data_IF_761799172849
#
_entry.id   IF_761799172849
#
_cell.length_a   1.000
_cell.length_b   1.000
_cell.length_c   1.000
_cell.angle_alpha   90.00
_cell.angle_beta   90.00
_cell.angle_gamma   90.00
#
_symmetry.space_group_name_H-M   'P 1'
#
loop_
_entity.id
_entity.type
_entity.pdbx_description
1 polymer ?
#
# COMPACT_ATOMS: atom_id res chain seq x y z
N UNK A 1 -30.80 74.41 -20.70
CA UNK A 1 -29.71 74.51 -19.91
C UNK A 1 -30.47 74.72 -18.70
N UNK A 2 -29.70 73.28 -17.78
CA UNK A 2 -28.64 72.93 -17.57
C UNK A 2 -28.87 71.36 -17.20
N UNK A 3 -27.09 70.51 -17.67
CA UNK A 3 -27.50 68.90 -17.07
C UNK A 3 -26.70 69.13 -15.79
N UNK A 4 -26.80 67.94 -14.66
CA UNK A 4 -25.90 67.67 -14.09
C UNK A 4 -24.58 67.27 -14.52
N UNK A 5 -23.61 67.62 -14.15
CA UNK A 5 -21.92 67.39 -14.01
C UNK A 5 -21.73 66.23 -13.89
N UNK A 6 -20.15 65.77 -14.69
CA UNK A 6 -20.41 64.06 -14.56
C UNK A 6 -18.83 64.23 -13.54
N UNK A 7 -18.57 63.76 -12.34
CA UNK A 7 -17.60 63.74 -11.74
C UNK A 7 -16.28 62.83 -12.14
N UNK A 8 -15.55 62.67 -11.91
CA UNK A 8 -14.21 62.74 -12.95
C UNK A 8 -13.52 61.47 -11.76
N UNK A 9 -13.72 60.26 -12.33
CA UNK A 9 -12.68 59.06 -11.58
C UNK A 9 -11.28 59.24 -11.62
N UNK A 10 -10.99 59.79 -10.65
CA UNK A 10 -9.29 59.46 -10.19
C UNK A 10 -8.72 58.09 -10.56
N UNK A 11 -7.95 58.22 -11.58
CA UNK A 11 -7.28 57.05 -11.76
C UNK A 11 -5.71 57.75 -10.91
N UNK A 12 -5.59 57.55 -9.66
CA UNK A 12 -3.83 57.53 -9.60
C UNK A 12 -3.66 56.55 -10.04
N UNK A 13 -2.31 56.61 -11.38
CA UNK A 13 -1.14 56.07 -11.23
C UNK A 13 -0.38 56.39 -10.45
N UNK A 14 0.42 54.97 -10.49
CA UNK A 14 2.23 55.40 -9.56
C UNK A 14 2.80 56.21 -9.49
N UNK A 15 3.39 56.05 -7.90
CA UNK A 15 5.12 56.88 -7.86
C UNK A 15 5.83 55.70 -6.61
N UNK A 16 6.26 54.60 -7.51
CA UNK A 16 7.12 53.88 -6.40
C UNK A 16 8.24 52.70 -7.57
N UNK A 17 8.95 53.78 -7.75
CA UNK A 17 10.14 53.00 -8.73
C UNK A 17 11.15 52.41 -7.48
N UNK A 18 10.62 50.65 -7.78
CA UNK A 18 11.12 49.57 -7.93
C UNK A 18 11.20 48.65 -8.85
N UNK A 19 12.32 48.13 -9.78
CA UNK A 19 12.16 47.44 -10.90
C UNK A 19 12.03 46.31 -10.06
N UNK A 20 10.57 46.10 -9.46
CA UNK A 20 10.55 44.25 -9.18
C UNK A 20 9.79 43.79 -10.40
N UNK A 21 10.76 43.17 -10.97
CA UNK A 21 10.38 42.50 -12.40
C UNK A 21 9.69 41.66 -11.58
N UNK A 22 8.14 41.25 -12.38
CA UNK A 22 7.33 40.23 -11.74
C UNK A 22 7.95 38.84 -12.64
N UNK A 23 8.68 38.29 -11.82
CA UNK A 23 9.26 36.88 -12.23
C UNK A 23 8.39 35.81 -12.43
N UNK A 24 7.50 35.68 -12.04
CA UNK A 24 6.35 34.94 -11.60
C UNK A 24 5.00 34.64 -12.52
N UNK A 25 5.06 36.02 -13.46
CA UNK A 25 4.49 36.42 -14.43
C UNK A 25 5.10 35.69 -15.97
N UNK A 26 6.15 35.40 -15.64
CA UNK A 26 7.15 35.04 -16.68
C UNK A 26 7.15 33.27 -16.94
N UNK A 27 7.10 33.15 -15.53
CA UNK A 27 6.84 31.82 -15.86
C UNK A 27 6.09 31.06 -16.97
N UNK A 28 5.92 29.33 -16.95
CA UNK A 28 5.46 28.89 -17.93
C UNK A 28 3.85 28.36 -16.76
N UNK A 29 2.71 28.14 -17.53
CA UNK A 29 1.40 27.55 -16.58
C UNK A 29 1.74 26.40 -16.46
N UNK A 30 2.69 25.36 -16.51
CA UNK A 30 3.14 24.40 -16.20
C UNK A 30 4.00 24.18 -14.81
N UNK A 31 5.26 25.57 -14.77
CA UNK A 31 5.86 25.58 -13.70
C UNK A 31 4.82 26.46 -12.85
N UNK A 32 3.40 26.76 -13.08
CA UNK A 32 3.23 27.67 -11.77
C UNK A 32 2.11 26.52 -11.23
N UNK A 33 1.69 25.70 -12.23
CA UNK A 33 1.10 24.64 -11.83
C UNK A 33 1.81 23.32 -10.69
N UNK A 34 2.60 23.21 -10.87
CA UNK A 34 3.87 22.96 -9.90
C UNK A 34 3.90 23.59 -8.61
N UNK A 35 4.17 25.46 -8.64
CA UNK A 35 4.17 25.84 -7.40
C UNK A 35 2.79 25.72 -6.62
N UNK A 36 1.67 25.52 -7.46
CA UNK A 36 0.47 25.20 -6.93
C UNK A 36 0.11 24.01 -6.39
N UNK A 37 1.14 22.71 -7.05
CA UNK A 37 0.92 22.04 -6.15
C UNK A 37 1.22 21.89 -5.28
N UNK A 38 2.23 22.49 -4.61
CA UNK A 38 2.88 22.83 -2.79
C UNK A 38 1.95 23.12 -1.84
N UNK A 39 0.47 23.57 -2.74
CA UNK A 39 -0.54 24.68 -2.09
C UNK A 39 -1.93 23.43 -1.68
N UNK A 40 -2.35 23.74 -0.39
CA UNK A 40 -3.81 23.23 -0.11
C UNK A 40 -4.78 23.97 -1.30
N UNK A 41 -5.77 23.12 -1.86
CA UNK A 41 -6.46 23.22 -2.61
C UNK A 41 -7.24 25.05 -2.56
N UNK A 42 -7.50 24.94 -1.27
CA UNK A 42 -8.63 26.53 -0.94
C UNK A 42 -7.22 27.37 -1.22
N UNK A 43 -6.65 27.65 -0.89
CA UNK A 43 -4.97 28.52 -1.67
C UNK A 43 -4.86 28.62 -2.97
N UNK A 44 -5.01 26.99 -3.55
CA UNK A 44 -4.73 27.33 -5.00
C UNK A 44 -5.48 28.06 -5.71
N UNK A 45 -7.34 28.12 -5.42
CA UNK A 45 -8.26 29.07 -5.53
C UNK A 45 -8.11 30.13 -5.41
N UNK A 46 -7.48 30.97 -4.55
CA UNK A 46 -7.23 31.79 -3.69
C UNK A 46 -6.03 32.69 -4.69
N UNK A 47 -5.29 32.01 -5.12
CA UNK A 47 -3.97 32.47 -5.95
C UNK A 47 -4.81 33.37 -7.34
N UNK A 48 -6.53 32.84 -7.56
CA UNK A 48 -6.97 33.92 -8.71
C UNK A 48 -7.19 35.40 -8.17
N UNK A 49 -6.84 35.57 -7.63
CA UNK A 49 -6.74 37.25 -6.68
C UNK A 49 -5.47 37.54 -7.13
N UNK A 50 -4.93 37.25 -7.20
CA UNK A 50 -3.43 37.82 -7.47
C UNK A 50 -3.20 38.61 -9.07
N UNK A 51 -3.72 37.87 -10.22
CA UNK A 51 -3.58 39.04 -11.30
C UNK A 51 -5.01 37.82 -12.57
N UNK A 52 -5.54 38.68 -13.48
CA UNK A 52 -6.30 38.00 -14.23
C UNK A 52 -5.96 37.15 -15.15
N UNK A 53 -4.70 36.89 -15.23
CA UNK A 53 -4.00 35.26 -15.53
C UNK A 53 -4.74 34.23 -14.88
N UNK A 54 -4.28 34.24 -13.34
CA UNK A 54 -3.84 33.33 -12.20
C UNK A 54 -5.57 32.95 -11.89
N UNK A 55 -6.91 34.26 -12.22
CA UNK A 55 -8.21 33.79 -12.07
C UNK A 55 -8.30 32.61 -12.86
N UNK A 56 -7.72 32.00 -14.03
CA UNK A 56 -8.27 30.85 -15.00
C UNK A 56 -7.42 30.19 -14.86
N UNK A 57 -5.78 29.89 -14.49
CA UNK A 57 -5.05 29.16 -13.85
C UNK A 57 -4.83 28.25 -13.48
N UNK A 58 -5.66 28.09 -12.05
CA UNK A 58 -6.00 27.30 -11.39
C UNK A 58 -7.07 26.18 -11.48
N UNK A 59 -7.89 26.94 -12.55
CA UNK A 59 -9.24 25.87 -13.38
C UNK A 59 -8.89 24.77 -14.02
N UNK A 60 -7.52 24.94 -14.92
CA UNK A 60 -6.85 24.02 -15.70
C UNK A 60 -5.94 23.47 -14.92
N UNK A 61 -5.36 23.25 -13.40
CA UNK A 61 -4.62 22.18 -12.79
C UNK A 61 -4.78 20.83 -13.32
N UNK A 62 -3.63 20.35 -13.03
CA UNK A 62 -3.27 18.88 -13.91
C UNK A 62 -4.14 17.79 -12.53
N UNK A 63 -4.37 18.38 -11.24
CA UNK A 63 -4.78 18.13 -9.78
C UNK A 63 -5.95 18.53 -9.44
N UNK A 64 -6.56 17.76 -8.58
CA UNK A 64 -8.38 18.37 -7.59
C UNK A 64 -7.73 17.68 -6.19
N UNK A 65 -8.08 18.45 -5.25
CA UNK A 65 -7.71 17.70 -3.89
C UNK A 65 -8.71 18.58 -2.90
N UNK A 66 -9.44 17.75 -2.48
CA UNK A 66 -10.88 17.57 -1.36
C UNK A 66 -9.99 17.16 -0.18
N UNK A 67 -9.78 18.51 0.94
CA UNK A 67 -8.94 17.72 1.92
C UNK A 67 -10.33 18.36 3.41
N UNK A 68 -11.03 17.04 3.80
CA UNK A 68 -11.46 17.14 5.33
C UNK A 68 -11.05 17.92 6.41
N UNK A 69 -9.58 18.08 6.23
CA UNK A 69 -8.87 18.58 7.08
C UNK A 69 -8.81 20.72 7.05
N UNK A 70 -9.02 20.96 5.53
CA UNK A 70 -9.01 21.93 5.55
C UNK A 70 -10.17 23.23 5.93
N UNK A 71 -11.69 22.34 6.14
CA UNK A 71 -12.66 22.93 6.77
C UNK A 71 -12.83 22.06 8.21
N UNK A 72 -13.70 23.94 8.38
CA UNK A 72 -14.04 23.29 9.86
C UNK A 72 -15.68 22.22 10.18
N UNK A 73 -16.21 22.60 8.96
CA UNK A 73 -17.55 22.09 8.98
C UNK A 73 -17.86 21.25 7.42
N UNK A 74 -18.28 20.56 7.82
CA UNK A 74 -19.04 19.65 6.20
C UNK A 74 -19.42 20.47 5.47
N UNK A 75 -20.63 21.19 5.71
CA UNK A 75 -20.98 21.98 4.50
C UNK A 75 -20.33 22.94 3.82
N UNK A 76 -19.38 23.65 4.49
CA UNK A 76 -18.24 24.28 3.68
C UNK A 76 -17.64 23.42 2.77
N UNK A 77 -16.98 22.13 3.70
CA UNK A 77 -16.02 21.06 2.34
C UNK A 77 -16.75 20.41 1.30
N UNK A 78 -18.63 20.89 1.57
CA UNK A 78 -19.46 20.04 0.36
C UNK A 78 -19.16 21.13 -0.47
N UNK A 79 -20.16 22.40 -0.33
CA UNK A 79 -20.14 23.57 -1.24
C UNK A 79 -18.65 23.57 -1.69
N UNK A 80 -17.29 23.83 -0.91
CA UNK A 80 -15.72 23.70 -1.71
C UNK A 80 -16.02 22.79 -2.90
N UNK A 81 -15.80 21.52 -2.44
CA UNK A 81 -15.87 20.19 -3.55
C UNK A 81 -16.85 20.18 -4.65
N UNK A 82 -18.02 20.66 -4.92
CA UNK A 82 -19.04 20.84 -5.60
C UNK A 82 -18.49 22.33 -6.26
N UNK A 83 -18.00 23.46 -5.83
CA UNK A 83 -18.05 24.41 -6.65
C UNK A 83 -17.09 24.09 -7.42
N UNK A 84 -15.97 23.66 -6.89
CA UNK A 84 -14.47 23.13 -7.02
C UNK A 84 -14.34 22.16 -8.87
N UNK A 85 -15.00 21.03 -8.61
CA UNK A 85 -15.39 20.49 -9.59
C UNK A 85 -16.56 21.29 -11.12
N UNK A 86 -17.22 22.30 -10.47
CA UNK A 86 -18.42 22.46 -11.60
C UNK A 86 -17.40 23.67 -12.53
N UNK A 87 -16.63 24.10 -11.97
CA UNK A 87 -15.69 25.54 -12.11
C UNK A 87 -14.06 24.73 -12.37
N UNK A 88 -13.60 23.65 -12.49
CA UNK A 88 -12.51 22.92 -13.09
C UNK A 88 -12.82 22.86 -14.60
N UNK A 89 -11.94 23.07 -15.38
CA UNK A 89 -11.84 22.79 -16.27
C UNK A 89 -11.66 21.50 -16.92
N UNK A 90 -13.37 21.42 -17.64
CA UNK A 90 -13.81 19.85 -18.56
C UNK A 90 -12.98 19.53 -19.34
N UNK A 91 -11.95 20.23 -20.08
CA UNK A 91 -10.59 19.75 -20.73
C UNK A 91 -9.55 19.30 -20.62
N UNK A 92 -9.60 19.56 -19.17
CA UNK A 92 -7.68 19.11 -18.53
C UNK A 92 -7.76 18.11 -17.65
N UNK A 93 -6.76 17.12 -18.31
CA UNK A 93 -7.51 15.54 -17.93
C UNK A 93 -6.28 15.98 -16.66
N UNK A 94 -6.39 14.81 -15.35
CA UNK A 94 -6.01 14.96 -14.37
C UNK A 94 -4.80 13.88 -14.16
N UNK A 95 -3.46 14.36 -13.36
CA UNK A 95 -2.46 13.86 -13.16
C UNK A 95 -3.04 13.09 -11.61
N UNK A 96 -3.98 13.66 -10.69
CA UNK A 96 -4.03 13.10 -9.63
C UNK A 96 -5.50 13.60 -8.90
N UNK A 97 -6.55 12.98 -8.26
CA UNK A 97 -7.15 13.16 -7.80
C UNK A 97 -7.05 12.29 -6.32
N UNK A 98 -6.92 13.56 -5.35
CA UNK A 98 -7.00 13.06 -3.41
C UNK A 98 -8.71 13.84 -3.17
N UNK A 99 -9.28 12.62 -2.39
CA UNK A 99 -10.52 13.06 -1.70
C UNK A 99 -10.62 12.70 -0.42
N UNK A 100 -10.21 13.59 0.59
CA UNK A 100 -10.31 12.82 1.91
C UNK A 100 -11.98 13.36 2.40
N UNK A 101 -12.81 12.34 3.01
CA UNK A 101 -13.95 12.70 2.99
C UNK A 101 -14.06 11.96 4.82
N UNK A 102 -14.23 12.73 5.56
CA UNK A 102 -14.08 11.71 6.52
C UNK A 102 -16.03 12.16 7.29
N UNK A 103 -16.44 12.92 6.74
CA UNK A 103 -17.54 13.73 7.20
C UNK A 103 -18.82 13.79 6.15
N UNK A 104 -18.36 13.52 5.47
CA UNK A 104 -18.80 13.67 3.45
C UNK A 104 -19.91 11.90 3.45
N UNK A 105 -20.90 12.24 2.87
CA UNK A 105 -21.68 11.39 2.92
C UNK A 105 -21.29 10.35 1.18
N UNK A 106 -21.82 8.85 1.28
CA UNK A 106 -20.93 7.80 0.30
C UNK A 106 -21.63 8.13 -1.02
N UNK A 107 -22.92 8.97 -0.96
CA UNK A 107 -23.31 9.39 -2.55
C UNK A 107 -23.00 10.53 -2.74
N UNK A 108 -22.37 11.46 -2.01
CA UNK A 108 -21.87 13.55 -2.51
C UNK A 108 -20.53 12.49 -2.83
N UNK A 109 -19.50 11.83 -2.26
CA UNK A 109 -18.13 11.21 -2.75
C UNK A 109 -18.26 10.55 -3.71
N UNK A 110 -19.21 10.04 -3.89
CA UNK A 110 -19.47 8.84 -5.52
C UNK A 110 -19.47 9.92 -6.41
N UNK A 111 -19.85 11.00 -6.52
CA UNK A 111 -20.26 12.09 -7.97
C UNK A 111 -18.37 12.90 -7.72
N UNK A 112 -17.88 13.16 -6.60
CA UNK A 112 -16.60 13.56 -7.09
C UNK A 112 -15.45 12.59 -7.22
N UNK A 113 -15.62 11.43 -6.68
CA UNK A 113 -14.83 10.43 -7.69
C UNK A 113 -15.25 10.06 -8.84
N UNK A 114 -16.67 10.00 -9.40
CA UNK A 114 -16.87 10.11 -10.79
C UNK A 114 -16.59 11.13 -11.65
N UNK A 115 -16.89 12.23 -10.82
CA UNK A 115 -16.08 13.24 -11.69
C UNK A 115 -14.16 13.65 -11.88
N UNK A 116 -13.40 13.18 -11.20
CA UNK A 116 -12.14 12.81 -11.73
C UNK A 116 -11.83 11.76 -12.34
N UNK A 117 -12.93 10.81 -12.46
CA UNK A 117 -12.67 9.66 -13.75
C UNK A 117 -12.97 10.05 -14.54
N UNK A 118 -14.22 10.73 -14.62
CA UNK A 118 -14.84 11.46 -16.37
C UNK A 118 -13.57 12.52 -16.53
N UNK A 119 -12.48 12.93 -16.22
CA UNK A 119 -11.49 13.79 -16.13
C UNK A 119 -10.19 12.92 -16.45
N UNK A 120 -10.27 11.60 -16.88
CA UNK A 120 -9.39 10.89 -17.56
C UNK A 120 -8.19 10.65 -16.22
N UNK A 121 -8.79 11.06 -14.59
CA UNK A 121 -7.49 10.67 -13.49
C UNK A 121 -6.64 9.63 -13.61
N UNK A 122 -5.47 9.43 -13.52
CA UNK A 122 -4.06 8.62 -13.68
C UNK A 122 -3.77 8.06 -12.26
N UNK A 123 -4.26 9.33 -10.91
CA UNK A 123 -4.27 8.20 -9.87
C UNK A 123 -5.10 8.85 -9.25
N UNK A 124 -6.04 7.82 -8.47
CA UNK A 124 -7.21 8.36 -7.48
C UNK A 124 -6.83 8.04 -5.92
N UNK A 125 -6.65 8.57 -5.16
CA UNK A 125 -6.41 8.44 -3.98
C UNK A 125 -8.05 8.93 -2.87
N UNK A 126 -8.92 7.83 -2.29
CA UNK A 126 -9.87 8.05 -1.78
C UNK A 126 -9.76 7.75 -0.37
N UNK A 127 -9.73 8.80 0.84
CA UNK A 127 -9.62 8.68 2.29
C UNK A 127 -10.80 9.20 2.89
N UNK A 128 -11.14 8.29 3.87
CA UNK A 128 -12.26 8.43 5.03
C UNK A 128 -13.36 7.01 5.61
N UNK A 129 -14.61 7.83 6.52
CA UNK A 129 -15.06 6.91 6.60
C UNK A 129 -16.82 6.52 5.57
N UNK A 130 -16.03 6.12 4.44
CA UNK A 130 -17.12 5.67 3.16
C UNK A 130 -17.02 4.27 3.03
N UNK A 131 -18.29 4.08 2.30
CA UNK A 131 -18.51 2.85 2.21
C UNK A 131 -18.40 3.04 0.60
N UNK A 132 -17.69 2.43 -0.03
CA UNK A 132 -17.66 2.15 -2.06
C UNK A 132 -18.02 0.83 -2.00
N UNK A 133 -19.15 0.88 -3.35
CA UNK A 133 -19.40 0.30 -4.06
C UNK A 133 -19.35 -0.23 -5.53
N UNK A 134 -19.77 -0.98 -6.13
CA UNK A 134 -19.66 -1.34 -7.77
C UNK A 134 -19.79 0.18 -8.35
N UNK A 135 -20.96 1.00 -7.70
CA UNK A 135 -21.09 1.98 -8.75
C UNK A 135 -20.11 3.29 -8.07
N UNK A 136 -18.87 3.24 -7.73
CA UNK A 136 -18.29 3.96 -7.92
C UNK A 136 -17.29 4.20 -8.46
N UNK A 137 -16.84 2.80 -9.44
CA UNK A 137 -15.96 3.04 -10.21
C UNK A 137 -16.65 2.28 -11.73
N UNK A 138 -16.44 3.17 -12.70
CA UNK A 138 -16.79 2.73 -13.66
C UNK A 138 -15.36 2.72 -14.90
N UNK A 139 -15.27 2.06 -15.80
CA UNK A 139 -14.43 2.31 -16.88
C UNK A 139 -13.76 3.16 -17.52
N UNK A 140 -12.54 3.09 -17.16
CA UNK A 140 -11.26 3.88 -17.37
C UNK A 140 -10.33 3.59 -18.08
N UNK A 141 -9.71 4.03 -18.79
CA UNK A 141 -8.21 4.02 -19.59
C UNK A 141 -7.25 4.03 -19.42
N UNK A 142 -7.22 5.60 -18.36
CA UNK A 142 -6.38 6.44 -18.15
C UNK A 142 -5.93 5.91 -16.20
N UNK A 143 -6.44 5.75 -15.41
CA UNK A 143 -6.62 5.29 -14.43
C UNK A 143 -5.51 4.11 -13.89
N UNK A 144 -4.53 4.80 -13.65
CA UNK A 144 -3.33 3.85 -13.26
C UNK A 144 -2.71 3.75 -12.15
N UNK A 145 -3.18 3.95 -10.97
CA UNK A 145 -3.23 4.23 -9.42
C UNK A 145 -4.42 4.23 -8.56
N UNK A 146 -4.56 3.35 -7.92
CA UNK A 146 -5.91 3.66 -6.77
C UNK A 146 -5.72 3.31 -5.40
N UNK A 147 -5.77 4.28 -4.80
CA UNK A 147 -5.16 4.63 -3.34
C UNK A 147 -6.41 4.22 -2.64
N UNK A 148 -6.76 3.93 -1.58
CA UNK A 148 -8.03 3.20 -0.94
C UNK A 148 -7.83 3.29 0.69
N UNK A 149 -7.76 4.26 1.65
CA UNK A 149 -7.40 4.36 2.83
C UNK A 149 -8.56 4.88 4.05
N UNK A 150 -9.09 3.91 5.00
CA UNK A 150 -10.03 4.13 6.14
C UNK A 150 -12.04 3.92 5.34
N UNK A 151 -11.55 2.99 3.92
CA UNK A 151 -12.70 3.07 3.84
C UNK A 151 -13.66 1.49 3.75
N UNK A 152 -15.07 1.36 4.07
CA UNK A 152 -15.41 -0.26 3.60
C UNK A 152 -15.86 -0.02 1.87
N UNK A 153 -15.26 -1.16 2.19
CA UNK A 153 -14.92 -2.01 0.81
C UNK A 153 -16.05 -3.23 0.73
N UNK A 154 -17.44 -2.47 -0.34
CA UNK A 154 -18.43 -3.48 -0.92
C UNK A 154 -18.67 -4.54 -1.77
N UNK A 155 -19.70 -5.56 -1.80
CA UNK A 155 -19.30 -6.39 -2.84
C UNK A 155 -19.03 -5.76 -4.43
N UNK A 156 -18.07 -6.60 -5.16
CA UNK A 156 -18.08 -5.85 -7.06
C UNK A 156 -17.59 -4.99 -6.98
N UNK A 157 -16.75 -3.44 -6.04
CA UNK A 157 -16.49 -2.76 -6.13
C UNK A 157 -15.17 -3.13 -6.99
N UNK A 158 -14.05 -4.07 -7.63
CA UNK A 158 -13.03 -4.47 -8.14
C UNK A 158 -13.36 -4.82 -9.11
N UNK A 159 -14.71 -5.43 -9.12
CA UNK A 159 -14.84 -6.12 -10.88
C UNK A 159 -14.79 -5.54 -12.08
N UNK A 160 -14.47 -3.91 -11.74
CA UNK A 160 -14.09 -2.98 -13.33
C UNK A 160 -12.68 -3.31 -13.41
N UNK A 161 -11.46 -4.01 -12.53
CA UNK A 161 -10.30 -3.64 -12.72
C UNK A 161 -9.94 -4.46 -13.56
N UNK A 162 -10.70 -6.02 -14.10
CA UNK A 162 -9.93 -6.48 -14.64
C UNK A 162 -10.19 -6.23 -16.57
N UNK A 163 -11.33 -5.36 -16.77
CA UNK A 163 -11.85 -4.85 -17.86
C UNK A 163 -11.61 -4.01 -18.73
N UNK A 164 -12.10 -2.97 -17.67
CA UNK A 164 -12.89 -1.80 -17.84
C UNK A 164 -11.50 -0.93 -17.01
N UNK A 165 -10.86 -1.15 -16.25
CA UNK A 165 -9.42 -0.62 -16.07
C UNK A 165 -8.32 -0.97 -16.45
N UNK A 166 -7.75 -1.12 -17.85
CA UNK A 166 -6.84 -2.07 -18.52
C UNK A 166 -5.31 -1.25 -18.41
N UNK A 167 -4.89 -0.24 -17.52
CA UNK A 167 -3.83 0.24 -17.52
C UNK A 167 -3.56 0.51 -15.84
N UNK A 168 -4.41 0.01 -15.10
CA UNK A 168 -3.96 0.01 -13.82
C UNK A 168 -2.78 -0.69 -12.96
N UNK A 169 -1.94 -0.14 -12.86
CA UNK A 169 -0.26 -0.98 -12.60
C UNK A 169 -0.80 -1.25 -10.93
N UNK A 170 -1.00 -0.13 -10.04
CA UNK A 170 -0.73 -0.20 -8.76
C UNK A 170 -2.36 -0.12 -7.85
N UNK A 171 -2.56 -0.79 -7.00
CA UNK A 171 -3.76 -1.12 -6.14
C UNK A 171 -2.98 -0.88 -4.60
N UNK A 172 -3.41 -0.01 -3.85
CA UNK A 172 -3.27 0.32 -2.47
C UNK A 172 -4.08 0.37 -1.53
N UNK A 173 -4.26 -0.46 -0.52
CA UNK A 173 -5.43 -0.66 0.70
C UNK A 173 -5.05 -0.46 2.02
N UNK A 174 -5.27 0.39 2.43
CA UNK A 174 -4.32 0.87 4.05
C UNK A 174 -5.86 0.95 4.91
N UNK A 175 -6.09 0.22 5.98
CA UNK A 175 -6.76 0.87 7.06
C UNK A 175 -8.16 0.47 6.57
N UNK A 176 -9.07 -0.36 5.34
CA UNK A 176 -9.74 -0.66 4.42
C UNK A 176 -10.83 -1.97 5.63
N UNK A 177 -12.10 -1.97 5.07
CA UNK A 177 -12.71 -3.10 5.53
C UNK A 177 -13.49 -3.62 4.97
N UNK A 178 -13.56 -4.87 4.40
CA UNK A 178 -13.76 -5.64 3.49
C UNK A 178 -15.31 -6.20 3.65
N UNK A 179 -16.42 -5.84 3.22
CA UNK A 179 -17.79 -6.04 3.32
C UNK A 179 -17.90 -6.99 2.21
N UNK A 180 -18.03 -8.39 1.95
CA UNK A 180 -18.96 -9.04 1.34
C UNK A 180 -17.67 -8.32 -0.18
N UNK A 181 -16.59 -7.88 -0.03
CA UNK A 181 -15.16 -8.35 -1.12
C UNK A 181 -14.68 -9.32 -1.47
N UNK A 182 -15.19 -10.33 -2.25
CA UNK A 182 -14.87 -11.47 -2.12
C UNK A 182 -13.57 -11.36 -3.22
N UNK A 183 -12.90 -11.35 -4.08
CA UNK A 183 -12.20 -11.09 -5.50
C UNK A 183 -11.51 -9.76 -5.69
N UNK A 184 -9.98 -9.96 -5.78
CA UNK A 184 -9.61 -8.56 -6.73
C UNK A 184 -9.20 -9.35 -7.84
N UNK A 185 -9.22 -9.02 -9.26
CA UNK A 185 -9.30 -9.26 -10.18
C UNK A 185 -8.70 -8.52 -11.29
N UNK A 186 -7.42 -8.96 -11.82
CA UNK A 186 -6.61 -7.90 -12.69
C UNK A 186 -5.67 -8.07 -13.78
N UNK A 187 -5.99 -7.95 -14.94
CA UNK A 187 -4.70 -8.35 -15.98
C UNK A 187 -3.38 -6.95 -16.17
N UNK A 188 -3.63 -6.19 -15.47
CA UNK A 188 -3.08 -5.13 -15.51
C UNK A 188 -1.97 -4.40 -14.52
N UNK A 189 -2.78 -5.18 -13.09
CA UNK A 189 -2.01 -4.67 -11.81
C UNK A 189 -0.91 -5.56 -11.99
N UNK A 190 0.31 -4.52 -11.77
CA UNK A 190 1.87 -5.14 -10.82
C UNK A 190 1.79 -4.88 -9.51
N UNK A 191 1.43 -3.81 -8.91
CA UNK A 191 1.66 -3.47 -7.06
C UNK A 191 0.21 -3.87 -6.78
N UNK A 192 -0.12 -4.64 -5.60
CA UNK A 192 -1.15 -4.73 -4.97
C UNK A 192 -0.14 -4.72 -2.80
N UNK A 193 -0.84 -3.70 -2.55
CA UNK A 193 -0.60 -3.44 -0.91
C UNK A 193 -1.71 -3.67 -0.19
N UNK A 194 -1.93 -3.99 0.41
CA UNK A 194 -2.99 -4.60 1.42
C UNK A 194 -2.41 -4.18 2.99
N UNK A 195 -2.63 -3.50 3.88
CA UNK A 195 -1.93 -2.99 5.17
C UNK A 195 -3.14 -2.57 6.11
N UNK A 196 -3.33 -3.36 7.32
CA UNK A 196 -4.09 -2.83 8.33
C UNK A 196 -5.54 -2.53 8.11
N UNK A 197 -6.10 -3.68 7.09
CA UNK A 197 -7.30 -4.18 6.82
C UNK A 197 -7.91 -5.25 7.73
N UNK A 198 -9.46 -5.02 7.42
CA UNK A 198 -9.88 -5.98 8.35
C UNK A 198 -10.86 -6.64 7.03
N UNK A 199 -10.65 -8.37 7.36
CA UNK A 199 -12.13 -9.41 6.39
C UNK A 199 -12.51 -9.63 6.39
N UNK A 200 -14.00 -9.69 6.43
CA UNK A 200 -15.25 -10.26 6.75
C UNK A 200 -14.90 -11.87 6.39
N UNK A 201 -14.78 -12.04 5.31
CA UNK A 201 -14.41 -13.39 4.26
C UNK A 201 -13.63 -13.77 3.90
N UNK A 202 -13.10 -14.41 3.40
CA UNK A 202 -12.46 -14.73 2.59
C UNK A 202 -12.11 -13.93 1.26
N UNK A 203 -10.72 -13.80 0.97
CA UNK A 203 -10.20 -12.74 -0.32
C UNK A 203 -9.39 -13.59 -1.22
N UNK A 204 -9.78 -13.49 -2.73
CA UNK A 204 -9.45 -14.32 -3.54
C UNK A 204 -8.80 -12.89 -4.26
N UNK A 205 -7.11 -13.92 -4.23
CA UNK A 205 -6.24 -12.44 -5.60
C UNK A 205 -5.99 -13.10 -6.52
N UNK A 206 -6.71 -12.60 -8.21
CA UNK A 206 -5.57 -13.20 -9.23
C UNK A 206 -5.23 -12.25 -9.98
N UNK A 207 -4.12 -12.07 -10.39
CA UNK A 207 -3.52 -11.21 -11.06
C UNK A 207 -2.18 -11.70 -11.56
N UNK A 208 -1.93 -12.20 -12.93
CA UNK A 208 -1.28 -12.88 -13.61
C UNK A 208 0.34 -11.86 -13.71
N UNK A 209 -0.29 -10.73 -13.85
CA UNK A 209 0.96 -9.95 -14.11
C UNK A 209 1.86 -8.92 -12.74
N UNK A 210 1.41 -9.57 -11.61
CA UNK A 210 1.66 -8.98 -10.47
C UNK A 210 2.55 -9.33 -9.95
N UNK A 211 3.90 -8.41 -10.23
CA UNK A 211 5.19 -8.75 -9.79
C UNK A 211 6.10 -8.05 -8.13
N UNK A 212 4.49 -7.44 -7.53
CA UNK A 212 4.53 -6.86 -6.09
C UNK A 212 3.59 -7.26 -5.46
N UNK A 213 3.82 -8.00 -4.49
CA UNK A 213 2.39 -8.37 -3.46
C UNK A 213 2.94 -8.09 -1.78
N UNK A 214 2.36 -7.07 -1.23
CA UNK A 214 2.31 -6.55 0.13
C UNK A 214 1.02 -6.99 1.20
N UNK A 215 1.33 -7.75 2.04
CA UNK A 215 0.12 -8.41 3.01
C UNK A 215 0.38 -7.99 4.01
N UNK A 216 -0.21 -7.03 4.67
CA UNK A 216 0.61 -6.48 6.30
C UNK A 216 -0.20 -6.25 7.05
N UNK A 217 -0.02 -7.33 8.30
CA UNK A 217 -1.11 -6.86 9.57
C UNK A 217 -2.72 -6.90 8.99
N UNK A 218 -3.17 -7.84 8.49
CA UNK A 218 -4.69 -7.83 8.12
C UNK A 218 -4.71 -8.74 9.07
N UNK A 219 -6.38 -8.26 9.59
CA UNK A 219 -7.09 -9.00 10.33
C UNK A 219 -8.35 -9.85 9.73
N UNK A 220 -8.62 -10.90 10.33
CA UNK A 220 -9.71 -12.00 9.78
C UNK A 220 -9.72 -12.26 8.66
N UNK A 221 -11.01 -13.49 8.24
CA UNK A 221 -10.52 -13.85 6.56
C UNK A 221 -9.54 -15.00 6.15
N UNK A 222 -9.63 -15.33 5.22
CA UNK A 222 -8.58 -16.20 4.24
C UNK A 222 -7.94 -15.52 3.10
N UNK A 223 -7.03 -15.37 3.03
CA UNK A 223 -6.49 -14.98 1.60
C UNK A 223 -6.34 -15.70 0.68
N UNK A 224 -6.70 -16.12 -0.33
CA UNK A 224 -6.14 -17.37 -1.37
C UNK A 224 -5.42 -16.36 -2.51
N UNK A 225 -4.82 -17.25 -3.17
CA UNK A 225 -3.77 -16.54 -4.44
C UNK A 225 -3.95 -17.49 -5.39
N UNK A 226 -3.96 -17.10 -6.78
CA UNK A 226 -4.52 -17.68 -7.78
C UNK A 226 -3.45 -17.10 -9.12
N UNK A 227 -3.18 -18.08 -10.14
CA UNK A 227 -2.15 -17.26 -11.12
C UNK A 227 -1.50 -15.57 -10.23
N UNK A 228 -0.35 -15.79 -10.18
CA UNK A 228 0.60 -14.85 -9.66
C UNK A 228 1.82 -15.26 -10.27
N UNK A 229 2.11 -15.82 -11.39
CA UNK A 229 3.20 -16.37 -12.41
C UNK A 229 4.34 -15.41 -12.68
N UNK A 230 3.57 -14.31 -12.59
CA UNK A 230 4.95 -12.82 -12.31
C UNK A 230 5.07 -12.44 -10.78
N UNK A 231 4.97 -13.24 -10.28
CA UNK A 231 5.51 -12.35 -8.75
C UNK A 231 7.03 -12.56 -8.63
N UNK A 232 7.46 -11.43 -8.27
CA UNK A 232 8.81 -11.07 -7.81
C UNK A 232 9.22 -11.09 -7.01
N UNK A 233 8.34 -10.38 -5.86
CA UNK A 233 8.99 -10.11 -4.93
C UNK A 233 7.12 -9.97 -4.08
N UNK A 234 7.38 -10.75 -2.71
CA UNK A 234 6.07 -10.98 -1.84
C UNK A 234 6.77 -10.03 -0.47
N UNK A 235 5.73 -9.36 0.49
CA UNK A 235 6.07 -9.16 1.72
C UNK A 235 4.38 -9.56 2.46
N UNK A 236 4.77 -9.99 3.48
CA UNK A 236 3.79 -10.92 4.12
C UNK A 236 3.65 -10.65 5.86
N UNK A 237 2.85 -9.83 6.37
CA UNK A 237 2.99 -9.66 7.99
C UNK A 237 1.94 -9.88 8.42
N UNK A 238 1.18 -11.09 9.27
CA UNK A 238 0.50 -11.41 9.69
C UNK A 238 0.00 -11.45 11.30
N UNK A 239 0.76 -10.09 11.88
CA UNK A 239 0.96 -10.01 13.07
C UNK A 239 -0.37 -9.23 14.02
N UNK A 240 -1.11 -9.65 14.77
CA UNK A 240 -1.96 -9.18 15.20
C UNK A 240 -1.57 -7.93 16.08
N UNK A 241 -1.57 -6.66 15.81
CA UNK A 241 -1.02 -5.46 16.55
C UNK A 241 -1.80 -5.08 17.84
N UNK A 242 -3.04 -5.50 17.74
CA UNK A 242 -4.01 -4.64 18.67
C UNK A 242 -5.38 -6.23 19.83
N UNK A 243 -4.95 -7.23 19.44
CA UNK A 243 -5.66 -8.22 20.32
C UNK A 243 -5.32 -9.76 20.68
N UNK A 244 -5.15 -9.62 22.06
CA UNK A 244 -5.05 -11.01 22.64
C UNK A 244 -5.92 -12.13 22.46
N UNK A 245 -6.71 -12.18 21.36
CA UNK A 245 -7.31 -13.09 20.85
C UNK A 245 -6.97 -14.59 20.71
N UNK A 246 -6.89 -15.58 21.48
CA UNK A 246 -6.35 -16.59 21.10
C UNK A 246 -7.50 -17.64 20.36
N UNK A 247 -7.24 -17.14 18.89
CA UNK A 247 -7.96 -18.37 18.46
C UNK A 247 -7.23 -18.43 16.36
N UNK A 248 -7.13 -19.35 16.02
CA UNK A 248 -6.15 -20.10 14.92
C UNK A 248 -6.64 -19.34 13.97
N UNK A 249 -5.76 -18.01 13.71
CA UNK A 249 -5.80 -17.33 12.06
C UNK A 249 -5.49 -18.29 10.98
N UNK A 250 -4.26 -18.69 10.87
CA UNK A 250 -3.64 -19.35 9.98
C UNK A 250 -4.14 -20.82 9.07
N UNK A 251 -5.44 -21.54 9.89
CA UNK A 251 -5.93 -22.61 8.83
C UNK A 251 -6.65 -22.12 7.61
N UNK A 252 -7.02 -20.57 7.77
CA UNK A 252 -7.82 -19.68 6.51
C UNK A 252 -6.72 -18.95 5.61
N UNK A 253 -5.91 -19.44 5.52
CA UNK A 253 -4.56 -18.88 4.87
C UNK A 253 -3.83 -19.77 4.14
N UNK A 254 -3.80 -20.69 4.25
CA UNK A 254 -3.31 -22.28 3.87
C UNK A 254 -2.95 -22.09 2.17
N UNK A 255 -3.90 -21.29 1.64
CA UNK A 255 -3.82 -21.13 0.08
C UNK A 255 -2.62 -19.48 -0.08
N UNK A 256 -2.54 -19.38 0.24
CA UNK A 256 -2.10 -17.66 0.40
C UNK A 256 -0.14 -17.99 -0.09
N UNK A 257 0.05 -19.24 0.23
CA UNK A 257 1.53 -19.46 0.06
C UNK A 257 1.62 -20.22 -1.34
N UNK A 258 0.65 -20.81 -2.05
CA UNK A 258 1.02 -21.39 -3.02
C UNK A 258 0.93 -20.71 -4.27
N UNK A 259 0.65 -18.77 -4.09
CA UNK A 259 1.25 -18.34 -4.88
C UNK A 259 2.36 -17.43 -5.31
N UNK A 260 2.59 -17.66 -3.86
CA UNK A 260 4.16 -17.08 -3.44
C UNK A 260 4.89 -17.85 -4.26
N UNK A 261 4.97 -19.01 -4.64
CA UNK A 261 6.07 -20.09 -5.11
C UNK A 261 7.01 -19.07 -5.74
N UNK A 262 6.25 -18.36 -7.43
CA UNK A 262 7.25 -17.99 -7.89
C UNK A 262 8.04 -16.98 -7.55
N UNK A 263 8.04 -15.93 -6.48
CA UNK A 263 8.62 -15.10 -5.91
C UNK A 263 10.30 -15.29 -5.67
N UNK A 264 11.23 -14.64 -6.00
CA UNK A 264 12.69 -14.62 -5.60
C UNK A 264 12.74 -13.92 -4.53
N UNK A 265 11.91 -12.82 -3.73
CA UNK A 265 12.52 -12.05 -3.01
C UNK A 265 11.28 -12.35 -2.27
N UNK A 266 11.53 -12.94 -0.85
CA UNK A 266 10.31 -13.27 0.01
C UNK A 266 10.56 -12.80 1.27
N UNK A 267 9.79 -11.92 2.34
CA UNK A 267 9.43 -11.51 3.37
C UNK A 267 8.67 -12.06 4.38
N UNK A 268 8.58 -12.92 5.60
CA UNK A 268 7.32 -13.68 5.91
C UNK A 268 7.63 -13.34 7.43
N UNK A 269 6.88 -12.72 7.83
CA UNK A 269 6.54 -12.43 9.44
C UNK A 269 5.10 -13.08 9.58
N UNK A 270 4.40 -14.07 9.51
CA UNK A 270 3.33 -14.77 9.60
C UNK A 270 3.63 -16.21 10.72
N UNK A 271 3.10 -16.11 11.94
CA UNK A 271 3.19 -17.18 12.85
C UNK A 271 2.51 -18.24 12.43
N UNK A 272 3.23 -18.97 11.28
CA UNK A 272 2.39 -19.75 10.84
C UNK A 272 2.45 -21.33 12.21
N UNK A 273 1.51 -22.03 12.00
CA UNK A 273 1.58 -22.94 12.98
C UNK A 273 2.09 -24.40 12.99
N UNK A 274 2.93 -25.16 12.93
CA UNK A 274 3.51 -26.29 12.30
C UNK A 274 2.61 -27.18 11.39
N UNK A 275 1.57 -27.63 12.12
CA UNK A 275 0.67 -27.90 10.97
C UNK A 275 0.20 -27.55 9.82
N UNK A 276 -0.58 -26.63 10.06
CA UNK A 276 -0.72 -25.81 8.67
C UNK A 276 0.35 -25.23 7.37
N UNK A 277 1.97 -25.23 8.79
CA UNK A 277 2.96 -24.94 7.65
C UNK A 277 3.27 -26.58 6.78
N UNK A 278 3.29 -27.55 7.79
CA UNK A 278 3.20 -28.95 6.94
C UNK A 278 2.30 -29.27 6.31
N UNK A 279 0.81 -28.42 5.90
CA UNK A 279 -0.40 -28.63 5.24
C UNK A 279 0.31 -27.87 4.00
N UNK A 280 0.71 -26.23 4.14
CA UNK A 280 0.56 -25.97 2.61
C UNK A 280 2.36 -26.43 2.00
N UNK A 281 2.95 -27.15 2.41
CA UNK A 281 4.32 -27.47 2.10
C UNK A 281 4.46 -28.91 1.59
N UNK A 282 2.75 -29.79 1.83
CA UNK A 282 2.23 -30.92 0.96
C UNK A 282 1.82 -30.44 -0.73
N UNK A 283 1.16 -28.69 -0.24
CA UNK A 283 0.36 -28.59 -1.60
C UNK A 283 1.47 -27.83 -2.74
N UNK A 284 2.37 -27.34 -2.23
CA UNK A 284 2.89 -26.45 -3.00
C UNK A 284 4.73 -26.68 -2.81
N UNK A 285 5.32 -26.62 -4.30
CA UNK A 285 6.89 -26.98 -4.40
C UNK A 285 7.58 -25.35 -4.05
N UNK A 286 7.41 -25.27 -2.56
CA UNK A 286 7.79 -23.34 -2.15
C UNK A 286 9.58 -23.18 -2.95
N UNK A 287 9.19 -22.27 -3.32
CA UNK A 287 11.02 -21.72 -3.19
C UNK A 287 12.11 -21.83 -4.02
N UNK A 288 11.60 -22.45 -5.13
CA UNK A 288 12.60 -23.31 -6.14
C UNK A 288 13.54 -21.74 -7.06
N UNK A 289 12.61 -20.72 -6.67
CA UNK A 289 13.27 -19.79 -7.31
C UNK A 289 13.55 -18.28 -6.46
N UNK A 290 14.01 -18.44 -5.20
CA UNK A 290 14.05 -17.78 -3.99
C UNK A 290 15.75 -17.69 -3.73
N UNK A 291 15.69 -16.09 -4.05
CA UNK A 291 17.70 -15.82 -3.38
C UNK A 291 17.34 -15.24 -2.67
N UNK A 292 16.69 -14.81 -2.32
CA UNK A 292 16.79 -14.14 -0.74
C UNK A 292 15.50 -13.78 0.39
N UNK A 293 15.49 -14.16 1.76
CA UNK A 293 14.58 -14.56 2.39
C UNK A 293 14.38 -14.01 3.65
N UNK A 294 13.34 -13.24 4.01
CA UNK A 294 13.29 -12.40 5.16
C UNK A 294 12.23 -13.20 6.13
N UNK A 295 12.46 -13.64 7.77
CA UNK A 295 11.63 -14.70 8.02
C UNK A 295 11.77 -13.92 9.64
N UNK A 296 10.48 -13.57 10.21
CA UNK A 296 10.49 -13.47 12.05
C UNK A 296 10.52 -14.55 12.68
N UNK A 297 10.74 -14.10 14.05
CA UNK A 297 10.49 -14.87 15.48
C UNK A 297 9.88 -16.07 15.26
N UNK A 298 9.14 -16.82 14.53
CA UNK A 298 8.24 -17.94 14.63
C UNK A 298 8.90 -19.05 13.55
N UNK A 299 10.14 -18.62 13.14
CA UNK A 299 11.13 -19.72 12.97
C UNK A 299 12.02 -20.88 13.79
N UNK A 300 11.67 -19.98 14.28
CA UNK A 300 12.54 -20.35 16.05
C UNK A 300 12.08 -21.10 16.82
N UNK A 301 11.17 -22.12 16.22
CA UNK A 301 10.63 -23.23 16.89
C UNK A 301 11.90 -24.12 17.99
N UNK A 302 11.56 -25.06 19.03
CA UNK A 302 12.20 -25.83 19.65
C UNK A 302 13.49 -26.20 18.69
N UNK A 303 13.00 -26.93 17.42
CA UNK A 303 13.80 -27.55 16.76
C UNK A 303 13.86 -27.06 15.33
N UNK A 304 13.99 -25.44 15.44
CA UNK A 304 14.07 -25.01 14.03
C UNK A 304 13.17 -25.95 13.01
N UNK A 305 12.62 -26.63 12.94
CA UNK A 305 12.09 -27.04 12.20
C UNK A 305 11.32 -26.40 10.97
N UNK A 306 10.37 -25.33 11.25
CA UNK A 306 10.33 -24.80 10.01
C UNK A 306 11.36 -23.79 8.73
N UNK A 307 12.39 -23.58 9.85
CA UNK A 307 13.69 -22.70 8.66
C UNK A 307 14.32 -24.08 8.20
N UNK A 308 14.55 -24.84 8.58
CA UNK A 308 15.27 -26.27 8.01
C UNK A 308 14.36 -26.85 6.60
N UNK A 309 12.91 -26.65 6.63
CA UNK A 309 12.05 -27.24 5.77
C UNK A 309 11.97 -26.26 4.31
N UNK A 310 12.23 -24.25 5.13
CA UNK A 310 11.87 -23.77 3.96
C UNK A 310 13.44 -23.39 3.18
N UNK A 311 14.77 -23.92 3.82
CA UNK A 311 15.92 -24.05 3.65
C UNK A 311 15.75 -25.29 2.75
N UNK A 312 15.29 -26.64 3.00
CA UNK A 312 15.52 -27.60 1.91
C UNK A 312 14.87 -27.49 0.47
N UNK A 313 13.73 -26.86 0.44
CA UNK A 313 12.80 -26.22 -0.47
C UNK A 313 13.47 -25.07 -1.49
N UNK A 314 14.41 -24.18 -0.70
CA UNK A 314 15.11 -23.13 -1.56
C UNK A 314 16.43 -23.56 -2.06
N UNK A 315 16.80 -24.07 -3.04
CA UNK A 315 17.91 -24.93 -3.55
C UNK A 315 18.73 -23.33 -3.93
N UNK A 316 17.97 -22.01 -4.73
CA UNK A 316 18.82 -20.80 -5.06
C UNK A 316 19.34 -19.96 -3.94
N UNK A 317 18.93 -19.97 -2.79
CA UNK A 317 18.72 -19.02 -1.55
C UNK A 317 20.18 -18.64 -1.34
N UNK A 318 20.53 -17.71 -1.62
CA UNK A 318 21.86 -16.80 -1.32
C UNK A 318 21.79 -15.98 0.08
N UNK A 319 20.91 -15.01 -0.03
CA UNK A 319 20.22 -14.03 1.36
C UNK A 319 19.36 -14.87 2.15
N UNK A 320 19.68 -14.91 3.62
CA UNK A 320 18.71 -15.33 4.49
C UNK A 320 19.09 -14.14 5.83
N UNK A 321 17.89 -13.30 5.83
CA UNK A 321 17.40 -12.09 6.81
C UNK A 321 16.65 -13.00 8.05
N UNK A 322 17.20 -12.88 9.24
CA UNK A 322 16.41 -13.05 10.45
C UNK A 322 16.13 -11.54 11.33
N UNK A 323 14.82 -11.33 11.40
CA UNK A 323 14.54 -10.66 12.47
C UNK A 323 13.36 -10.70 13.44
N UNK A 324 14.34 -10.66 14.47
CA UNK A 324 14.04 -10.88 15.82
C UNK A 324 13.88 -10.60 17.00
N UNK A 325 12.68 -9.22 16.49
CA UNK A 325 12.74 -8.19 17.17
C UNK A 325 10.97 -7.80 17.62
N UNK A 326 10.10 -9.48 17.29
CA UNK A 326 8.74 -9.28 17.65
C UNK A 326 8.46 -9.64 19.16
N UNK A 327 7.75 -8.92 19.51
CA UNK A 327 6.55 -9.10 21.02
C UNK A 327 6.85 -10.71 21.13
N UNK A 328 7.27 -11.54 22.07
CA UNK A 328 7.44 -12.70 21.75
C UNK A 328 6.10 -13.33 21.91
N UNK A 329 5.60 -14.22 20.58
CA UNK A 329 4.36 -15.04 20.15
C UNK A 329 3.82 -16.05 21.74
N UNK A 330 3.53 -15.72 22.66
CA UNK A 330 3.18 -16.36 23.87
C UNK A 330 2.25 -17.76 23.37
N UNK A 331 1.51 -17.87 22.42
CA UNK A 331 0.74 -18.69 21.51
C UNK A 331 2.27 -20.18 21.33
N UNK A 332 3.03 -19.64 20.48
CA UNK A 332 4.13 -20.51 20.37
C UNK A 332 4.76 -20.97 21.23
N UNK A 333 5.06 -20.36 22.58
CA UNK A 333 5.63 -20.75 23.86
C UNK A 333 4.66 -21.81 24.32
N UNK A 334 3.44 -21.86 24.24
CA UNK A 334 2.51 -22.65 24.84
C UNK A 334 1.88 -24.41 24.24
N UNK A 335 2.42 -23.84 22.93
CA UNK A 335 2.54 -25.37 22.71
C UNK A 335 3.54 -26.12 22.36
N UNK A 336 3.31 -27.12 23.31
CA UNK A 336 4.39 -28.67 23.08
C UNK A 336 5.14 -28.90 21.85
N UNK A 337 6.19 -29.04 21.74
CA UNK A 337 6.78 -29.77 20.07
C UNK A 337 6.43 -30.85 20.01
N UNK A 338 5.77 -31.11 18.92
CA UNK A 338 5.02 -32.55 18.59
C UNK A 338 6.38 -33.56 18.35
N UNK A 339 6.25 -34.68 19.34
CA UNK A 339 7.52 -35.39 19.16
C UNK A 339 7.53 -35.85 18.25
N UNK A 340 8.78 -35.53 17.35
CA UNK A 340 9.06 -36.36 16.16
C UNK A 340 10.53 -37.02 15.90
N UNK A 341 10.48 -37.86 15.39
CA UNK A 341 12.05 -38.38 15.14
C UNK A 341 12.47 -37.26 14.09
N UNK A 342 13.80 -37.26 15.20
CA UNK A 342 14.83 -36.07 14.06
C UNK A 342 14.74 -36.03 12.92
N UNK A 343 14.92 -35.17 11.88
CA UNK A 343 15.12 -35.38 10.33
C UNK A 343 16.17 -36.69 10.00
N UNK A 344 15.83 -37.39 9.84
CA UNK A 344 17.20 -38.56 9.42
C UNK A 344 16.61 -38.19 7.27
N UNK A 345 17.60 -37.71 7.29
CA UNK A 345 18.32 -37.50 6.00
C UNK A 345 18.50 -36.47 5.43
N UNK A 346 19.98 -36.18 4.99
CA UNK A 346 20.47 -35.97 3.89
C UNK A 346 19.80 -35.23 2.77
N UNK A 347 19.36 -34.04 3.26
CA UNK A 347 19.02 -32.53 2.38
C UNK A 347 19.97 -32.04 1.90
N UNK A 348 20.51 -32.19 0.73
CA UNK A 348 20.99 -30.38 0.53
C UNK A 348 20.60 -30.09 0.51
N UNK A 349 21.40 -28.69 1.66
CA UNK A 349 21.32 -27.05 2.17
C UNK A 349 21.42 -26.47 1.20
N UNK A 350 20.99 -25.30 0.59
CA UNK A 350 21.35 -24.17 -0.07
C UNK A 350 22.37 -23.47 0.40
N UNK A 351 23.90 -23.22 -0.86
CA UNK A 351 24.49 -22.21 -0.61
C UNK A 351 24.41 -20.94 -0.05
N UNK A 352 24.07 -20.75 0.93
CA UNK A 352 23.76 -19.53 1.41
C UNK A 352 24.96 -18.64 1.39
N UNK A 353 25.58 -17.79 1.03
CA UNK A 353 26.07 -16.71 0.48
C UNK A 353 26.42 -15.33 1.86
N UNK A 354 25.07 -15.54 2.17
CA UNK A 354 24.80 -14.32 3.58
C UNK A 354 23.91 -14.49 4.93
N UNK A 355 24.00 -14.32 6.10
CA UNK A 355 22.80 -14.15 6.76
C UNK A 355 22.87 -13.19 8.09
N UNK A 356 21.75 -12.71 7.66
CA UNK A 356 21.99 -11.37 8.40
C UNK A 356 20.90 -11.54 9.90
N UNK A 357 21.00 -11.40 11.02
CA UNK A 357 20.74 -11.39 12.26
C UNK A 357 20.13 -10.31 12.94
N UNK A 358 18.92 -10.03 12.39
CA UNK A 358 18.23 -8.72 13.46
C UNK A 358 17.97 -9.20 14.83
N UNK A 359 18.74 -8.88 16.45
CA UNK A 359 18.18 -8.90 17.43
C UNK A 359 18.29 -7.91 18.53
N UNK A 360 17.70 -8.39 19.20
CA UNK A 360 17.59 -7.14 20.67
C UNK A 360 19.09 -8.06 21.47
N UNK A 361 19.82 -6.97 22.20
CA UNK A 361 20.86 -7.29 22.87
C UNK A 361 20.87 -8.35 24.19
N UNK A 362 21.66 -9.82 24.26
CA UNK A 362 21.45 -11.04 25.38
C UNK A 362 19.91 -11.55 24.61
N UNK A 363 19.61 -11.52 23.93
CA UNK A 363 18.77 -12.63 22.78
C UNK A 363 19.21 -14.15 23.60
N UNK A 364 18.15 -14.79 24.27
CA UNK A 364 18.88 -16.20 25.07
C UNK A 364 18.81 -17.47 23.55
N UNK A 365 18.16 -17.22 22.83
CA UNK A 365 18.78 -18.32 21.61
C UNK A 365 19.33 -17.73 20.54
N UNK A 366 20.01 -16.86 20.21
CA UNK A 366 20.75 -16.22 19.04
C UNK A 366 21.88 -17.05 19.07
N UNK A 367 22.20 -17.72 20.09
CA UNK A 367 24.02 -18.25 20.03
C UNK A 367 23.58 -19.84 19.04
N UNK A 368 22.59 -20.40 20.02
CA UNK A 368 21.99 -21.69 19.86
C UNK A 368 21.32 -21.64 18.15
N UNK A 369 20.42 -20.55 17.17
CA UNK A 369 20.52 -20.78 16.11
C UNK A 369 21.90 -20.34 15.46
N UNK A 370 22.74 -19.27 15.70
CA UNK A 370 23.74 -19.14 14.70
C UNK A 370 24.59 -20.83 14.91
N UNK A 371 24.65 -21.16 15.53
CA UNK A 371 24.84 -22.64 16.09
C UNK A 371 24.76 -23.90 15.04
N UNK A 372 23.17 -23.59 14.81
CA UNK A 372 22.59 -24.67 13.81
C UNK A 372 22.72 -24.24 11.96
N UNK A 373 22.72 -22.57 12.12
CA UNK A 373 22.92 -22.31 10.92
C UNK A 373 24.29 -22.39 10.18
N UNK A 374 25.37 -22.55 11.21
CA UNK A 374 26.86 -22.99 10.77
C UNK A 374 27.05 -24.50 10.95
N UNK A 375 26.02 -25.03 11.00
CA UNK A 375 25.91 -27.14 10.56
C UNK A 375 25.30 -26.65 9.31
N UNK A 376 24.42 -25.91 8.28
CA UNK A 376 23.78 -25.97 7.32
C UNK A 376 23.62 -25.32 6.06
N UNK A 377 24.45 -24.39 6.64
CA UNK A 377 25.16 -23.32 5.93
C UNK A 377 26.44 -23.18 5.19
N UNK A 378 27.09 -24.10 5.11
CA UNK A 378 28.39 -24.21 5.03
C UNK A 378 29.35 -23.29 4.03
N UNK A 379 29.70 -22.10 4.56
CA UNK A 379 30.71 -20.87 4.49
C UNK A 379 29.54 -19.79 4.49
N UNK A 380 28.63 -19.76 4.84
CA UNK A 380 27.61 -18.26 4.81
C UNK A 380 28.55 -17.54 5.68
N UNK A 381 28.55 -15.92 5.25
CA UNK A 381 28.69 -14.69 6.25
C UNK A 381 27.98 -14.21 7.19
N UNK A 382 28.01 -15.02 8.36
CA UNK A 382 26.92 -14.48 9.32
C UNK A 382 27.12 -13.31 10.06
N UNK A 383 26.01 -11.90 10.18
CA UNK A 383 25.75 -10.90 10.57
C UNK A 383 25.08 -10.79 11.33
N UNK A 384 25.53 -10.34 13.27
CA UNK A 384 24.81 -10.14 13.75
C UNK A 384 24.30 -8.52 13.95
N UNK A 385 23.38 -7.87 13.78
CA UNK A 385 22.50 -6.47 13.89
C UNK A 385 22.02 -6.19 14.82
N UNK A 386 22.36 -5.05 15.56
CA UNK A 386 20.93 -4.51 16.34
C UNK A 386 19.67 -3.85 15.28
N UNK A 387 18.64 -4.02 16.05
CA UNK A 387 17.52 -3.18 15.14
C UNK A 387 18.14 -1.62 15.06
N UNK A 388 18.37 -1.03 14.06
CA UNK A 388 18.90 0.50 14.38
C UNK A 388 17.35 1.28 14.10
N UNK A 389 16.87 1.90 15.31
CA UNK A 389 15.71 2.12 15.44
C UNK A 389 14.43 2.60 14.52
N UNK A 390 13.74 1.47 13.66
CA UNK A 390 13.08 1.46 12.37
C UNK A 390 11.50 0.80 13.41
N UNK A 391 10.82 1.96 14.25
CA UNK A 391 8.85 1.84 13.66
C UNK A 391 8.84 2.32 12.88
N UNK A 392 8.12 1.63 12.03
CA UNK A 392 7.03 1.94 11.33
C UNK A 392 7.87 2.27 9.78
N UNK A 393 7.98 0.95 8.69
CA UNK A 393 7.48 0.93 7.34
C UNK A 393 8.40 0.00 6.54
N UNK A 394 7.76 -1.55 6.54
CA UNK A 394 8.44 -2.14 5.87
C UNK A 394 8.82 -1.77 4.85
N UNK A 395 10.25 -1.82 4.42
CA UNK A 395 11.41 -1.59 3.71
C UNK A 395 10.65 -1.28 2.26
N UNK A 396 9.82 -2.34 1.81
CA UNK A 396 8.66 -2.15 0.52
C UNK A 396 8.18 -0.86 0.10
N UNK A 397 8.11 0.04 1.65
CA UNK A 397 7.39 1.13 1.04
C UNK A 397 8.04 2.25 0.77
N UNK A 398 9.42 2.14 0.42
CA UNK A 398 10.24 2.97 -0.30
C UNK A 398 10.73 2.63 -1.55
N UNK A 399 9.87 1.16 -1.87
CA UNK A 399 9.77 1.36 -3.53
C UNK A 399 8.66 1.28 -3.94
N UNK A 400 7.75 2.12 -3.26
CA UNK A 400 6.39 2.18 -3.81
C UNK A 400 6.06 3.97 -4.01
N UNK A 401 7.30 4.96 -3.95
CA UNK A 401 7.11 6.37 -4.04
C UNK A 401 8.71 6.52 -5.27
N UNK A 402 8.48 6.11 -6.35
CA UNK A 402 9.03 7.02 -7.99
C UNK A 402 8.40 6.85 -8.51
#
# INVERSE_FOLDING_TARGET
>A
MSAPTSIPRGSKSARGSRNGVDRLSSLSDDLLHHVMSFLPMPEVVRTSLLSPRWRNLWCSTPFIRIDSQDFVDKRKLENFGDCLLLLHDCTTSLDEARISAQWVNDTKCSVWIRHAIMHKVRLLHISGSLSLDRTVIFPSRHLETIRLQSVMLKHGLFRPLNYDCPVLEHLELEWCGFCDCEEISSRSLKVLHISDCQLTSSLLICARNLTHLSILDTEIGGIVTRDLSCLVTASISLIPKYFHHKYTVLDRHLHLLDGLSHATTLELHAPLHERTFEGALQTCPMFSNLTSLVLGDWCMTADLYPLHRILQCSDKLKELTLKLEMDECTTCKLLLPIRRASPSGSGSYPCIERIKIYCQKDHPRVDELVQALAQTACNAKISVEQPRSMLTKSSFAKLICY
#
